data_IF_303480385806
#
_entry.id   IF_303480385806
#
_cell.length_a   1.000
_cell.length_b   1.000
_cell.length_c   1.000
_cell.angle_alpha   90.00
_cell.angle_beta   90.00
_cell.angle_gamma   90.00
#
_symmetry.space_group_name_H-M   'P 1'
#
loop_
_entity.id
_entity.type
_entity.pdbx_description
1 polymer ?
#
# COMPACT_ATOMS: atom_id res chain seq x y z
N UNK A 1 6.90 -13.96 -27.97
CA UNK A 1 6.75 -13.38 -26.72
C UNK A 1 8.25 -13.09 -25.23
N UNK A 2 8.60 -12.03 -24.84
CA UNK A 2 9.75 -11.65 -24.62
C UNK A 2 9.30 -12.13 -23.17
N UNK A 3 9.92 -12.94 -22.56
CA UNK A 3 9.67 -13.25 -21.05
C UNK A 3 10.41 -11.77 -20.29
N UNK A 4 9.88 -10.85 -19.92
CA UNK A 4 10.61 -9.58 -19.06
C UNK A 4 10.92 -10.41 -17.89
N UNK A 5 12.11 -11.08 -18.28
CA UNK A 5 12.42 -11.94 -16.95
C UNK A 5 13.28 -10.48 -15.87
N UNK A 6 12.57 -10.21 -15.03
CA UNK A 6 13.76 -9.20 -14.15
C UNK A 6 13.00 -8.02 -13.49
N UNK A 7 12.03 -7.77 -13.36
CA UNK A 7 10.85 -6.98 -12.73
C UNK A 7 9.83 -7.33 -11.71
N UNK A 8 10.36 -8.22 -10.50
CA UNK A 8 9.51 -8.34 -9.53
C UNK A 8 8.88 -7.42 -9.11
N UNK A 9 7.55 -7.16 -9.33
CA UNK A 9 6.61 -6.23 -9.20
C UNK A 9 5.67 -6.84 -8.72
N UNK A 10 4.33 -6.39 -8.13
CA UNK A 10 3.26 -7.19 -7.48
C UNK A 10 2.15 -5.93 -7.70
N UNK A 11 1.03 -5.44 -8.08
CA UNK A 11 0.08 -4.81 -8.03
C UNK A 11 -1.18 -5.27 -7.40
N UNK A 12 -1.83 -4.23 -6.23
CA UNK A 12 -3.10 -5.34 -5.95
C UNK A 12 -3.93 -3.84 -5.66
N UNK A 13 -5.56 -4.10 -6.39
CA UNK A 13 -6.53 -2.96 -5.81
C UNK A 13 -7.05 -3.37 -7.28
N UNK A 14 -7.69 -2.12 -7.62
CA UNK A 14 -8.87 -1.93 -8.68
C UNK A 14 -8.32 -1.55 -10.19
N UNK A 15 -9.15 -0.64 -10.93
CA UNK A 15 -8.16 -0.16 -11.97
C UNK A 15 -8.88 1.06 -12.11
N UNK A 16 -9.01 1.97 -11.16
CA UNK A 16 -9.13 3.49 -11.31
C UNK A 16 -8.17 3.94 -10.88
N UNK A 17 -8.32 5.33 -10.56
CA UNK A 17 -7.72 6.62 -10.35
C UNK A 17 -6.32 7.14 -10.93
N UNK A 18 -5.22 7.58 -10.53
CA UNK A 18 -4.33 8.07 -11.94
C UNK A 18 -3.03 7.21 -11.17
N UNK A 19 -2.49 6.53 -12.00
CA UNK A 19 -1.08 5.79 -11.90
C UNK A 19 0.13 7.31 -11.22
N UNK A 20 1.10 7.08 -9.78
CA UNK A 20 1.71 7.72 -9.72
C UNK A 20 2.80 6.76 -9.17
N UNK A 21 3.96 7.30 -10.06
CA UNK A 21 5.30 5.57 -9.33
C UNK A 21 6.07 6.70 -8.21
N UNK A 22 6.29 5.80 -7.21
CA UNK A 22 7.21 6.29 -6.43
C UNK A 22 8.75 5.65 -6.17
N UNK A 23 9.33 6.63 -5.92
CA UNK A 23 11.08 6.68 -5.99
C UNK A 23 11.49 6.72 -4.35
N UNK A 24 12.51 5.99 -3.99
CA UNK A 24 12.91 6.38 -3.11
C UNK A 24 12.36 6.43 -1.53
N UNK A 25 11.78 5.39 -0.92
CA UNK A 25 10.67 5.28 0.18
C UNK A 25 11.44 5.50 1.55
N UNK A 26 12.92 5.02 1.36
CA UNK A 26 13.79 4.90 2.65
C UNK A 26 13.76 5.87 3.65
N UNK A 27 13.18 5.68 5.05
CA UNK A 27 13.39 6.88 6.06
C UNK A 27 12.35 7.79 6.09
N UNK A 28 11.59 7.39 4.99
CA UNK A 28 10.46 9.00 4.73
C UNK A 28 9.33 8.66 6.27
N UNK A 29 8.43 9.42 6.54
CA UNK A 29 7.41 8.89 7.30
C UNK A 29 6.03 8.43 6.03
N UNK A 30 5.19 7.82 6.79
CA UNK A 30 4.01 7.37 6.23
C UNK A 30 2.98 7.73 7.21
N UNK A 31 2.07 8.29 6.57
CA UNK A 31 0.63 8.44 7.02
C UNK A 31 -0.43 7.90 6.22
N UNK A 32 -0.97 7.27 7.08
CA UNK A 32 -2.22 6.11 6.37
C UNK A 32 -3.61 6.98 6.64
N UNK A 33 -4.28 7.37 6.50
CA UNK A 33 -5.83 8.10 6.27
C UNK A 33 -6.50 6.83 5.98
N UNK A 34 -7.60 6.25 7.02
CA UNK A 34 -8.83 5.54 6.24
C UNK A 34 -9.77 5.48 7.53
N UNK A 35 -11.17 5.48 6.51
CA UNK A 35 -12.67 5.15 7.39
C UNK A 35 -12.79 3.52 7.16
N UNK A 36 -13.94 3.21 6.48
CA UNK A 36 -14.05 2.09 5.68
C UNK A 36 -13.38 1.81 4.55
N UNK A 37 -12.72 2.47 4.13
CA UNK A 37 -11.16 2.08 3.30
C UNK A 37 -10.38 3.01 3.61
N UNK A 38 -9.50 2.65 2.14
CA UNK A 38 -8.45 3.74 2.54
C UNK A 38 -8.56 4.81 1.67
N UNK A 39 -8.63 5.72 2.24
CA UNK A 39 -9.00 7.14 1.87
C UNK A 39 -7.68 7.60 1.18
N UNK A 40 -5.98 7.47 2.26
CA UNK A 40 -5.23 8.27 1.28
C UNK A 40 -3.80 7.53 2.38
N UNK A 41 -3.01 7.70 1.29
CA UNK A 41 -1.66 6.97 2.03
C UNK A 41 -0.42 8.50 1.71
N UNK A 42 0.32 8.89 2.68
CA UNK A 42 1.39 9.98 2.52
C UNK A 42 2.22 9.17 2.50
N UNK A 43 3.35 9.57 1.51
CA UNK A 43 4.70 8.82 2.35
C UNK A 43 5.71 10.16 1.82
N UNK A 44 6.27 10.96 2.28
CA UNK A 44 7.21 12.24 2.84
C UNK A 44 6.19 13.18 2.82
N UNK A 45 6.17 14.27 1.60
CA UNK A 45 5.72 15.69 1.33
C UNK A 45 4.83 14.94 0.08
N UNK A 46 4.25 13.73 -0.08
CA UNK A 46 3.76 13.55 -1.07
C UNK A 46 2.24 12.25 -0.60
N UNK A 47 1.50 12.72 -0.99
CA UNK A 47 -0.34 12.26 -0.92
C UNK A 47 -0.63 11.73 -2.12
N UNK A 48 -1.13 10.40 -2.05
CA UNK A 48 -1.86 9.39 -2.95
C UNK A 48 -3.53 9.24 -2.27
N UNK A 49 -4.69 9.77 -3.24
CA UNK A 49 -5.98 9.45 -2.71
C UNK A 49 -6.39 10.42 -1.49
N UNK A 50 -7.77 10.57 -1.52
CA UNK A 50 -8.50 11.63 -0.72
C UNK A 50 -8.25 12.45 0.25
N UNK A 51 -8.99 13.28 0.32
CA UNK A 51 -9.09 14.15 1.93
C UNK A 51 -10.07 13.80 2.78
N UNK A 52 -10.65 12.52 2.90
CA UNK A 52 -11.02 11.54 3.51
C UNK A 52 -10.46 11.46 4.72
N UNK A 53 -11.29 9.87 5.65
CA UNK A 53 -11.04 9.57 6.62
C UNK A 53 -10.18 10.05 7.56
N UNK A 54 -9.96 9.32 8.99
CA UNK A 54 -8.74 10.25 9.78
C UNK A 54 -7.56 9.31 10.01
N UNK A 55 -6.35 9.95 10.40
CA UNK A 55 -5.18 8.43 10.77
C UNK A 55 -5.16 7.66 11.36
N UNK A 56 -4.81 6.64 10.78
CA UNK A 56 -4.94 5.23 11.31
C UNK A 56 -4.01 4.24 11.86
N UNK A 57 -2.68 4.88 10.97
CA UNK A 57 -1.26 4.46 10.79
C UNK A 57 -0.28 5.64 10.90
N UNK A 58 0.25 5.77 11.63
CA UNK A 58 1.72 7.06 11.42
C UNK A 58 3.11 6.01 11.80
N UNK A 59 4.05 6.07 10.80
CA UNK A 59 5.04 5.50 11.17
C UNK A 59 6.00 5.82 10.05
N UNK A 60 7.55 5.55 10.30
CA UNK A 60 8.80 6.20 9.58
C UNK A 60 9.03 4.75 9.23
N UNK A 61 9.24 4.78 7.68
CA UNK A 61 10.68 3.49 6.83
C UNK A 61 11.48 3.11 7.12
N UNK A 62 12.01 2.24 7.55
CA UNK A 62 13.14 1.63 7.49
C UNK A 62 14.04 2.63 6.47
N UNK A 63 15.28 2.60 6.73
CA UNK A 63 16.10 3.62 5.72
C UNK A 63 16.39 2.43 4.53
N UNK A 64 15.96 1.72 4.31
CA UNK A 64 16.08 0.77 2.91
C UNK A 64 14.64 0.72 2.18
N UNK A 65 13.56 1.51 2.95
CA UNK A 65 11.94 1.39 2.85
C UNK A 65 11.38 0.37 2.60
N UNK A 66 11.95 -0.83 3.75
CA UNK A 66 11.49 -2.27 3.34
C UNK A 66 10.09 -2.40 4.72
N UNK A 67 9.49 -3.38 4.18
CA UNK A 67 8.65 -3.64 5.44
C UNK A 67 7.41 -4.95 4.92
N UNK A 68 6.92 -5.96 5.45
CA UNK A 68 6.36 -6.49 5.16
C UNK A 68 4.49 -6.98 5.44
N UNK A 69 4.14 -6.83 3.60
CA UNK A 69 2.37 -7.04 3.66
C UNK A 69 2.22 -8.10 4.56
N UNK A 70 1.22 -8.63 4.97
CA UNK A 70 0.91 -9.51 5.85
C UNK A 70 -0.69 -10.19 5.26
N UNK A 71 -1.52 -8.71 5.00
CA UNK A 71 -2.61 -9.30 4.16
C UNK A 71 -2.97 -7.26 3.42
N UNK A 72 -4.07 -8.10 2.46
CA UNK A 72 -4.64 -6.75 2.03
C UNK A 72 -6.12 -7.17 1.68
N UNK A 73 -7.21 -6.12 1.48
CA UNK A 73 -8.03 -5.95 1.02
C UNK A 73 -8.69 -5.27 -0.12
N UNK A 74 -9.58 -5.65 -1.32
CA UNK A 74 -10.37 -4.68 -1.33
C UNK A 74 -11.78 -4.57 -0.98
N UNK A 75 -12.58 -3.21 -1.31
CA UNK A 75 -13.74 -2.70 -1.31
C UNK A 75 -14.38 -2.04 -2.31
N UNK A 76 -14.97 -2.42 -3.17
CA UNK A 76 -15.40 -2.79 -4.31
C UNK A 76 -14.24 -2.43 -5.46
N UNK A 77 -14.27 -1.09 -5.55
CA UNK A 77 -13.06 -1.02 -6.87
C UNK A 77 -11.61 -0.24 -5.99
N UNK A 78 -11.82 -0.26 -4.78
CA UNK A 78 -10.67 0.65 -4.47
C UNK A 78 -10.13 -0.43 -2.77
N UNK A 79 -8.77 -0.04 -2.71
CA UNK A 79 -8.28 -0.63 -1.22
C UNK A 79 -8.87 -0.96 0.00
N UNK A 80 -9.96 -1.08 0.10
CA UNK A 80 -10.54 -1.54 1.78
C UNK A 80 -9.54 -1.61 2.95
N UNK A 81 -8.39 -2.83 2.43
CA UNK A 81 -7.55 -2.52 4.15
C UNK A 81 -6.73 -3.57 3.42
N UNK A 82 -5.06 -2.79 4.58
CA UNK A 82 -3.89 -3.36 4.79
C UNK A 82 -3.08 -3.49 5.88
N UNK A 83 -2.74 -4.52 6.34
CA UNK A 83 -2.25 -5.28 7.10
C UNK A 83 -0.40 -4.89 6.78
N UNK A 84 0.21 -4.69 7.57
CA UNK A 84 1.87 -5.22 7.61
C UNK A 84 2.17 -5.16 8.66
N UNK A 85 3.95 -5.14 8.50
CA UNK A 85 4.72 -5.08 9.73
C UNK A 85 5.64 -4.51 9.36
N UNK A 86 6.12 -3.55 10.17
CA UNK A 86 7.56 -2.46 9.91
C UNK A 86 8.25 -2.06 11.48
N UNK A 87 9.27 -2.24 11.20
CA UNK A 87 10.42 -2.59 12.00
C UNK A 87 10.05 -3.36 13.30
N UNK A 88 9.12 -4.54 13.24
CA UNK A 88 8.96 -5.33 13.94
C UNK A 88 7.22 -5.40 14.70
N UNK A 89 6.18 -3.66 13.94
CA UNK A 89 5.41 -3.27 14.85
C UNK A 89 4.36 -3.96 13.52
N UNK A 90 2.77 -4.27 13.98
CA UNK A 90 1.85 -4.46 12.87
C UNK A 90 1.02 -3.23 12.86
N UNK A 91 0.54 -2.84 11.93
CA UNK A 91 -0.41 -1.47 11.50
C UNK A 91 -1.36 -2.22 10.59
N UNK A 92 -2.46 -1.51 10.60
CA UNK A 92 -3.70 -1.86 10.58
C UNK A 92 -3.93 -0.72 9.72
N UNK A 93 -5.03 -0.03 8.73
CA UNK A 93 -5.89 0.38 8.22
C UNK A 93 -7.14 0.18 7.73
N UNK A 94 -8.18 0.65 7.38
CA UNK A 94 -9.51 0.38 6.93
C UNK A 94 -9.82 -0.31 7.27
N UNK A 95 -10.97 -1.24 6.86
CA UNK A 95 -11.65 -2.37 6.85
C UNK A 95 -11.84 -3.88 6.48
N UNK A 96 -11.77 -4.89 6.87
CA UNK A 96 -11.88 -5.85 5.79
C UNK A 96 -13.29 -6.13 5.34
N UNK A 97 -13.54 -6.55 4.21
CA UNK A 97 -14.37 -6.78 3.64
C UNK A 97 -14.43 -8.25 2.33
N UNK A 98 -15.83 -8.51 2.11
CA UNK A 98 -15.73 -9.77 1.64
C UNK A 98 -14.45 -9.45 -0.05
N UNK A 99 -14.81 -8.80 -0.11
CA UNK A 99 -14.24 -8.65 -1.60
C UNK A 99 -12.47 -8.24 -1.75
N UNK A 100 -12.32 -9.44 -2.59
CA UNK A 100 -10.40 -9.96 -2.84
C UNK A 100 -10.04 -9.66 -1.48
N UNK A 101 -9.42 -10.66 -1.40
CA UNK A 101 -8.84 -11.12 -0.07
C UNK A 101 -7.42 -11.66 -0.48
N UNK A 102 -6.28 -10.97 0.11
CA UNK A 102 -4.79 -11.12 -0.46
C UNK A 102 -3.89 -11.55 0.70
N UNK A 103 -3.43 -12.69 1.23
CA UNK A 103 -2.98 -12.99 2.53
C UNK A 103 -1.84 -13.67 2.25
N UNK A 104 -0.60 -13.41 2.91
CA UNK A 104 0.33 -14.25 2.89
C UNK A 104 1.36 -14.65 3.83
N UNK A 105 0.36 -14.75 5.11
CA UNK A 105 0.83 -15.53 6.02
C UNK A 105 1.94 -15.07 6.82
N UNK A 106 3.07 -15.20 6.58
CA UNK A 106 4.44 -15.12 7.79
C UNK A 106 4.86 -13.51 7.08
N UNK A 107 4.39 -13.15 5.91
CA UNK A 107 4.29 -11.45 5.53
C UNK A 107 5.25 -11.64 4.19
N UNK A 108 5.11 -10.68 3.54
CA UNK A 108 6.14 -10.73 1.89
C UNK A 108 6.38 -9.50 1.90
N UNK A 109 7.63 -9.35 2.35
CA UNK A 109 8.83 -7.94 2.40
C UNK A 109 8.49 -7.34 0.97
N UNK A 110 8.65 -6.30 0.85
CA UNK A 110 8.09 -5.30 -0.13
C UNK A 110 8.45 -3.87 0.00
N UNK A 111 8.55 -3.27 -0.88
CA UNK A 111 8.91 -1.90 -0.86
C UNK A 111 8.08 -1.06 -1.73
N UNK A 112 7.31 0.48 -1.27
CA UNK A 112 6.41 0.75 -2.29
C UNK A 112 7.01 1.17 -3.64
N UNK A 113 6.18 0.83 -4.71
CA UNK A 113 6.70 1.46 -6.25
C UNK A 113 5.97 2.27 -6.94
N UNK A 114 4.23 2.56 -6.48
CA UNK A 114 3.47 3.14 -7.29
C UNK A 114 2.30 3.16 -6.22
N UNK A 115 1.66 4.36 -6.99
CA UNK A 115 0.20 4.13 -6.28
C UNK A 115 -0.85 4.49 -7.36
N UNK A 116 -1.95 4.09 -7.94
CA UNK A 116 -3.69 4.83 -8.19
C UNK A 116 -4.61 5.37 -7.45
N UNK A 117 -4.65 6.34 -7.41
CA UNK A 117 -5.46 7.06 -6.74
C UNK A 117 -6.47 8.38 -7.58
N UNK A 118 -7.89 8.47 -6.96
CA UNK A 118 -8.40 9.61 -6.80
C UNK A 118 -9.16 10.09 -5.67
N UNK A 119 -10.27 9.55 -5.67
CA UNK A 119 -10.95 10.59 -4.33
C UNK A 119 -10.23 9.66 -2.80
N UNK A 120 -9.74 8.09 -3.39
CA UNK A 120 -9.48 6.91 -2.55
C UNK A 120 -8.13 6.42 -3.26
N UNK A 121 -7.95 5.60 -2.36
CA UNK A 121 -6.49 4.62 -3.17
C UNK A 121 -7.30 3.42 -3.91
N UNK A 122 -6.90 3.32 -5.16
CA UNK A 122 -7.54 2.47 -5.83
C UNK A 122 -6.46 1.47 -6.03
N UNK A 123 -5.35 1.19 -6.30
CA UNK A 123 -4.58 0.27 -6.40
C UNK A 123 -2.91 0.53 -5.95
N UNK A 124 -2.32 -0.38 -5.36
CA UNK A 124 -0.52 -0.24 -5.16
C UNK A 124 0.12 -1.17 -5.40
N UNK A 125 1.23 -0.61 -5.72
CA UNK A 125 2.22 -1.45 -6.90
C UNK A 125 3.10 -1.56 -5.76
N UNK A 126 4.11 -2.53 -5.91
CA UNK A 126 4.53 -3.10 -4.95
C UNK A 126 6.24 -3.36 -5.53
N UNK A 127 7.37 -3.31 -5.24
CA UNK A 127 8.47 -4.24 -5.83
C UNK A 127 8.15 -5.13 -4.64
N UNK A 128 8.52 -6.84 -4.60
CA UNK A 128 8.90 -7.85 -4.33
C UNK A 128 9.82 -8.77 -3.46
N UNK A 129 11.22 -8.52 -4.21
CA UNK A 129 12.32 -9.23 -4.13
C UNK A 129 13.78 -8.42 -4.14
N UNK A 130 13.97 -8.05 -2.85
CA UNK A 130 15.41 -7.40 -2.73
C UNK A 130 15.64 -8.18 -1.30
#
# INVERSE_FOLDING_TARGET
>A
MEALAGKKQMSFGGHGGSFSSIQGTGGQQVLIKSGSKIDSIQIGNVKYGGGGGTPTASFTLPADGKFSITRMCINGDVIGYIQFVCDGVTYQAGQVTGDGDLSFGSGLPVSFAGIASGSMVDMILFNTDF
#
